data_IF_785071754396
#
_entry.id   IF_785071754396
#
_cell.length_a   1.000
_cell.length_b   1.000
_cell.length_c   1.000
_cell.angle_alpha   90.00
_cell.angle_beta   90.00
_cell.angle_gamma   90.00
#
_symmetry.space_group_name_H-M   'P 1'
#
loop_
_entity.id
_entity.type
_entity.pdbx_description
1 polymer ?
#
# COMPACT_ATOMS: atom_id res chain seq x y z
N UNK A 1 1.42 9.04 10.55
CA UNK A 1 0.40 9.34 10.26
C UNK A 1 -0.13 10.09 8.88
N UNK A 2 -1.51 9.78 8.34
CA UNK A 2 -1.70 10.67 7.63
C UNK A 2 -3.14 11.59 8.03
N UNK A 3 -3.45 12.67 7.31
CA UNK A 3 -4.25 13.68 7.42
C UNK A 3 -6.04 13.75 6.83
N UNK A 4 -7.28 13.75 7.50
CA UNK A 4 -7.58 13.98 6.70
C UNK A 4 -8.87 15.44 6.92
N UNK A 5 -9.91 15.32 5.96
CA UNK A 5 -10.04 16.99 6.62
C UNK A 5 -12.10 16.85 6.29
N UNK A 6 -12.78 15.32 6.54
CA UNK A 6 -14.19 15.17 6.31
C UNK A 6 -14.63 14.82 4.69
N UNK A 7 -13.78 15.07 3.99
CA UNK A 7 -13.95 14.95 2.52
C UNK A 7 -13.59 13.49 1.43
N UNK A 8 -12.22 13.00 2.58
CA UNK A 8 -11.76 11.89 2.30
C UNK A 8 -12.56 10.44 2.71
N UNK A 9 -12.13 9.21 2.20
CA UNK A 9 -12.25 8.12 2.29
C UNK A 9 -10.86 7.66 2.80
N UNK A 10 -11.09 6.51 4.11
CA UNK A 10 -10.10 6.07 4.27
C UNK A 10 -9.88 4.67 3.56
N UNK A 11 -8.94 3.88 3.11
CA UNK A 11 -8.15 2.72 2.57
C UNK A 11 -7.49 2.05 3.48
N UNK A 12 -7.55 0.67 3.69
CA UNK A 12 -6.81 0.05 4.88
C UNK A 12 -6.87 -1.17 4.01
N UNK A 13 -5.20 -1.57 4.39
CA UNK A 13 -4.59 -2.94 3.70
C UNK A 13 -4.40 -3.79 4.59
N UNK A 14 -4.06 -5.25 4.05
CA UNK A 14 -3.63 -6.43 5.09
C UNK A 14 -2.80 -7.09 4.47
N UNK A 15 -1.90 -7.88 5.27
CA UNK A 15 -1.03 -8.63 4.85
C UNK A 15 -1.39 -9.98 4.46
N UNK A 16 -2.74 -10.45 4.31
CA UNK A 16 -3.48 -11.63 4.29
C UNK A 16 -3.79 -11.20 2.15
N UNK A 17 -4.02 -9.53 2.15
CA UNK A 17 -4.25 -9.00 0.85
C UNK A 17 -6.03 -8.78 0.31
N UNK A 18 -6.03 -8.37 1.70
CA UNK A 18 -7.87 -7.92 1.92
C UNK A 18 -7.38 -6.37 1.87
N UNK A 19 -8.49 -5.07 1.53
CA UNK A 19 -8.37 -4.43 1.68
C UNK A 19 -9.80 -3.66 1.74
N UNK A 20 -10.13 -2.77 2.67
CA UNK A 20 -11.66 -1.83 3.12
C UNK A 20 -11.48 -0.45 2.46
N UNK A 21 -12.38 0.21 2.09
CA UNK A 21 -12.50 1.62 1.35
C UNK A 21 -13.93 1.79 2.22
N UNK A 22 -13.99 2.44 3.07
CA UNK A 22 -15.35 3.21 3.47
C UNK A 22 -14.72 4.91 3.91
N UNK A 23 -15.91 5.80 4.12
CA UNK A 23 -15.70 7.22 4.51
C UNK A 23 -15.60 7.41 5.62
N UNK A 24 -14.34 8.53 5.55
CA UNK A 24 -14.16 8.82 6.97
C UNK A 24 -14.72 9.17 8.15
N UNK A 25 -16.06 9.43 7.67
CA UNK A 25 -17.20 10.13 8.56
C UNK A 25 -17.41 9.02 9.37
N UNK A 26 -17.40 7.48 9.00
CA UNK A 26 -18.13 6.80 9.93
C UNK A 26 -16.79 6.69 11.04
N UNK A 27 -15.43 6.90 11.02
CA UNK A 27 -14.41 6.97 12.36
C UNK A 27 -15.21 8.60 12.92
N UNK A 28 -15.63 8.29 13.67
CA UNK A 28 -15.66 10.03 14.69
C UNK A 28 -14.27 10.47 14.86
N UNK A 29 -14.33 12.14 15.05
CA UNK A 29 -13.26 12.09 15.87
C UNK A 29 -13.13 11.65 17.36
N UNK A 30 -11.79 11.18 17.77
CA UNK A 30 -11.78 10.69 19.34
C UNK A 30 -10.63 11.65 19.53
N UNK A 31 -10.27 11.70 21.10
CA UNK A 31 -9.13 12.74 21.77
C UNK A 31 -7.91 11.66 21.82
N UNK A 32 -6.86 12.06 21.82
CA UNK A 32 -5.59 11.62 22.13
C UNK A 32 -5.69 10.02 22.64
N UNK A 33 -6.23 9.90 23.80
CA UNK A 33 -6.14 9.03 25.10
C UNK A 33 -7.25 7.88 24.52
N UNK A 34 -8.11 8.06 23.26
CA UNK A 34 -8.76 7.05 23.43
C UNK A 34 -8.44 5.60 22.74
N UNK A 35 -8.85 4.63 22.45
CA UNK A 35 -8.41 3.90 22.01
C UNK A 35 -8.61 2.94 20.15
N UNK A 36 -9.63 4.26 19.70
CA UNK A 36 -9.52 4.51 18.44
C UNK A 36 -10.99 3.53 18.14
N UNK A 37 -11.11 3.68 16.75
CA UNK A 37 -12.05 2.36 16.25
C UNK A 37 -11.57 1.46 15.14
N UNK A 38 -12.69 0.39 15.27
CA UNK A 38 -11.85 -0.68 14.16
C UNK A 38 -12.32 -0.23 12.71
N UNK A 39 -11.55 -0.27 11.74
CA UNK A 39 -10.88 0.05 10.50
C UNK A 39 -11.36 -0.81 9.35
N UNK A 40 -10.58 -1.76 9.92
CA UNK A 40 -10.90 -3.33 9.02
C UNK A 40 -10.87 -4.56 9.78
N UNK A 41 -12.07 -5.49 9.86
CA UNK A 41 -12.27 -7.01 10.67
C UNK A 41 -10.92 -7.89 10.18
N UNK A 42 -9.99 -8.11 10.84
CA UNK A 42 -9.18 -8.59 10.45
C UNK A 42 -9.43 -11.17 10.70
N UNK A 43 -9.15 -11.31 9.92
CA UNK A 43 -8.77 -12.67 9.54
C UNK A 43 -8.26 -13.14 11.00
N UNK A 44 -7.93 -14.15 11.56
CA UNK A 44 -6.82 -14.89 12.35
C UNK A 44 -5.62 -14.94 11.58
N UNK A 45 -4.70 -14.46 12.02
CA UNK A 45 -3.22 -14.24 11.91
C UNK A 45 -3.19 -13.51 10.57
N UNK A 46 -3.92 -12.02 10.55
CA UNK A 46 -3.82 -11.28 9.45
C UNK A 46 -3.25 -9.74 10.08
N UNK A 47 -2.76 -9.24 9.66
CA UNK A 47 -2.72 -8.08 10.01
C UNK A 47 -2.75 -6.62 9.28
N UNK A 48 -3.03 -5.21 9.45
CA UNK A 48 -2.55 -4.23 8.98
C UNK A 48 -1.47 -4.02 8.21
N UNK A 49 -0.89 -3.76 7.16
CA UNK A 49 0.07 -3.48 6.64
C UNK A 49 0.10 -1.81 6.07
N UNK A 50 -1.27 -1.43 5.94
CA UNK A 50 -1.18 0.38 5.36
C UNK A 50 -2.63 0.99 5.74
N UNK A 51 -2.72 1.34 6.27
CA UNK A 51 -3.94 2.53 5.96
C UNK A 51 -3.10 4.36 5.41
N UNK A 52 -4.17 4.81 4.40
CA UNK A 52 -3.97 6.38 4.26
C UNK A 52 -5.47 6.47 3.76
N UNK A 53 -5.62 7.82 3.65
CA UNK A 53 -6.47 8.54 2.86
C UNK A 53 -6.57 8.40 1.57
N UNK A 54 -7.13 8.14 0.50
CA UNK A 54 -8.09 8.41 -0.89
C UNK A 54 -8.95 9.45 -0.86
N UNK A 55 -8.69 9.85 -2.64
CA UNK A 55 -10.03 10.77 -2.99
C UNK A 55 -11.22 10.06 -3.33
N UNK A 56 -12.48 10.57 -2.99
CA UNK A 56 -13.67 10.51 -3.50
C UNK A 56 -13.63 10.75 -4.36
N UNK A 57 -12.92 11.07 -5.52
CA UNK A 57 -13.30 11.19 -7.14
C UNK A 57 -12.46 9.90 -7.63
N UNK A 58 -12.11 9.13 -7.06
CA UNK A 58 -11.10 7.71 -7.24
C UNK A 58 -10.24 7.23 -8.22
N UNK A 59 -9.69 8.41 -8.49
CA UNK A 59 -8.95 9.48 -9.57
C UNK A 59 -7.65 7.83 -9.49
N UNK A 60 -7.27 7.97 -8.19
CA UNK A 60 -5.77 7.04 -7.63
C UNK A 60 -5.79 6.09 -8.14
N UNK A 61 -4.32 5.52 -8.20
CA UNK A 61 -4.11 4.11 -7.87
C UNK A 61 -3.51 3.53 -6.62
N UNK A 62 -3.51 2.59 -6.51
CA UNK A 62 -3.48 1.62 -5.34
C UNK A 62 -2.04 0.81 -5.92
N UNK A 63 -0.40 0.95 -5.57
CA UNK A 63 0.20 0.22 -5.68
C UNK A 63 0.57 -0.83 -4.31
N UNK A 64 0.55 -2.01 -4.92
CA UNK A 64 0.34 -3.20 -3.90
C UNK A 64 1.54 -3.74 -4.25
N UNK A 65 2.78 -4.03 -3.19
CA UNK A 65 3.97 -4.95 -3.30
C UNK A 65 3.86 -6.35 -2.24
N UNK A 66 4.35 -6.99 -2.66
CA UNK A 66 4.57 -8.30 -1.95
C UNK A 66 5.83 -8.71 -1.57
N UNK A 67 5.75 -9.81 -0.79
CA UNK A 67 7.27 -10.44 -0.10
C UNK A 67 8.12 -10.91 -1.21
N UNK A 68 7.35 -11.40 -2.62
CA UNK A 68 8.30 -12.11 -3.27
C UNK A 68 8.79 -11.02 -4.56
N UNK A 69 8.37 -9.99 -4.04
CA UNK A 69 8.43 -8.97 -4.94
C UNK A 69 7.92 -8.66 -6.11
N UNK A 70 6.82 -8.94 -6.16
CA UNK A 70 5.46 -9.04 -6.65
C UNK A 70 4.86 -7.82 -6.09
N UNK A 71 4.35 -6.72 -7.45
CA UNK A 71 3.29 -5.82 -7.17
C UNK A 71 2.60 -5.12 -8.34
N UNK A 72 1.45 -4.42 -8.09
CA UNK A 72 0.57 -4.09 -9.47
C UNK A 72 0.17 -2.63 -8.55
N UNK A 73 -0.36 -1.88 -9.90
CA UNK A 73 -1.38 -0.68 -9.46
C UNK A 73 -2.92 -1.37 -9.69
N UNK A 74 -3.61 -0.63 -8.62
CA UNK A 74 -5.35 -1.02 -9.00
C UNK A 74 -5.68 0.35 -8.62
N UNK A 75 -6.64 0.61 -9.79
CA UNK A 75 -7.68 1.95 -9.32
C UNK A 75 -8.28 1.96 -7.89
N UNK A 76 -8.39 3.09 -7.44
CA UNK A 76 -8.97 2.96 -6.34
C UNK A 76 -10.78 2.85 -6.31
N UNK A 77 -11.42 3.24 -7.09
CA UNK A 77 -12.77 2.83 -7.22
C UNK A 77 -12.59 1.45 -7.64
N UNK A 78 -12.17 0.45 -7.70
CA UNK A 78 -12.26 -0.83 -8.46
C UNK A 78 -12.62 -1.40 -7.10
N UNK A 79 -12.45 -0.84 -5.49
CA UNK A 79 -13.06 -1.05 -4.32
C UNK A 79 -14.19 -0.48 -3.73
N UNK A 80 -15.36 -1.30 -4.07
CA UNK A 80 -16.68 -1.17 -3.27
C UNK A 80 -16.26 -0.28 -2.20
N UNK A 81 -17.25 0.97 -2.02
CA UNK A 81 -17.38 1.27 -0.78
C UNK A 81 -17.66 0.30 -0.14
N UNK A 82 -17.74 0.80 2.05
CA UNK A 82 -17.90 -0.46 2.85
C UNK A 82 -18.39 0.46 3.69
N UNK A 83 -19.02 -0.18 4.85
CA UNK A 83 -18.92 0.43 6.08
C UNK A 83 -17.78 -0.11 6.84
N UNK A 84 -17.71 0.84 7.95
CA UNK A 84 -15.98 0.96 8.52
C UNK A 84 -16.23 -0.47 9.43
N UNK A 85 -14.87 -1.42 9.38
CA UNK A 85 -15.31 -2.61 10.43
C UNK A 85 -15.91 -3.82 9.55
N UNK A 86 -16.14 -3.96 8.76
CA UNK A 86 -15.76 -5.01 7.35
C UNK A 86 -14.99 -5.60 7.14
N UNK A 87 -15.03 -7.08 6.76
CA UNK A 87 -13.70 -7.74 6.08
C UNK A 87 -13.25 -7.15 4.70
N UNK A 88 -13.43 -6.04 4.31
CA UNK A 88 -12.61 -5.43 2.97
C UNK A 88 -13.55 -6.84 1.74
N UNK A 89 -12.51 -6.35 0.77
CA UNK A 89 -12.56 -6.99 -0.55
C UNK A 89 -11.32 -7.67 -0.86
N UNK A 90 -10.79 -8.61 -2.23
CA UNK A 90 -9.57 -8.89 -2.26
C UNK A 90 -8.99 -7.96 -2.73
N UNK A 91 -7.55 -7.15 -2.69
CA UNK A 91 -6.37 -6.58 -2.68
C UNK A 91 -5.90 -6.90 -3.61
N UNK A 92 -5.02 -7.94 -3.29
CA UNK A 92 -3.99 -8.64 -4.21
C UNK A 92 -4.09 -10.59 -3.96
N UNK A 93 -3.97 -11.17 -5.23
CA UNK A 93 -3.91 -12.49 -4.28
C UNK A 93 -3.02 -13.06 -4.22
N UNK A 94 -2.52 -13.23 -2.73
CA UNK A 94 -1.63 -14.00 -1.90
C UNK A 94 -1.53 -15.38 -2.18
N UNK A 95 -0.09 -15.49 -2.97
CA UNK A 95 -0.57 -17.15 -3.17
C UNK A 95 0.91 -17.44 -2.71
N UNK A 96 2.03 -19.04 -2.78
CA UNK A 96 2.92 -19.04 -2.08
C UNK A 96 4.08 -18.51 -3.47
N UNK A 97 3.68 -18.24 -4.39
CA UNK A 97 4.48 -17.49 -5.40
C UNK A 97 4.87 -15.80 -5.13
N UNK A 98 3.47 -15.21 -4.78
CA UNK A 98 3.67 -14.38 -4.31
C UNK A 98 4.38 -13.71 -3.33
N UNK A 99 4.00 -14.42 -2.10
CA UNK A 99 3.82 -14.28 -1.01
C UNK A 99 3.04 -13.33 -0.54
N UNK A 100 3.10 -12.63 0.98
CA UNK A 100 1.86 -12.09 1.40
C UNK A 100 2.22 -10.39 0.87
N UNK A 101 0.87 -9.65 1.17
CA UNK A 101 1.26 -8.03 0.91
C UNK A 101 2.40 -7.28 1.81
N UNK A 102 3.28 -6.75 1.74
CA UNK A 102 3.93 -6.16 2.82
C UNK A 102 3.97 -4.84 2.32
N UNK A 103 3.45 -4.22 1.49
CA UNK A 103 3.17 -2.52 1.61
C UNK A 103 1.84 -2.26 0.56
N UNK A 104 1.42 -1.06 1.21
CA UNK A 104 -0.23 -0.83 -0.27
C UNK A 104 -0.24 1.20 0.11
N UNK A 105 -0.07 1.16 -1.27
CA UNK A 105 0.31 3.11 -1.24
C UNK A 105 -0.99 3.86 -2.76
N UNK A 106 -1.12 4.90 -2.03
CA UNK A 106 -1.99 5.88 -3.24
C UNK A 106 -0.36 6.09 -4.00
N UNK A 107 -0.92 5.56 -5.66
CA UNK A 107 0.35 6.53 -6.40
C UNK A 107 0.16 7.38 -7.64
N UNK A 108 0.73 8.21 -7.48
CA UNK A 108 0.43 9.35 -8.85
C UNK A 108 1.46 8.78 -10.23
N UNK A 109 1.26 9.49 -11.19
CA UNK A 109 2.25 8.48 -12.40
C UNK A 109 3.86 9.23 -12.37
N UNK A 110 4.28 10.06 -11.54
CA UNK A 110 5.29 10.80 -11.49
C UNK A 110 5.97 9.80 -9.90
N UNK A 111 5.52 9.40 -9.23
CA UNK A 111 5.42 8.89 -7.96
C UNK A 111 6.83 7.78 -8.72
N UNK A 112 7.97 7.72 -7.39
CA UNK A 112 8.76 7.17 -7.24
C UNK A 112 8.72 5.64 -6.22
N UNK A 113 9.27 4.29 -6.78
CA UNK A 113 9.02 3.89 -5.14
C UNK A 113 10.50 2.66 -4.68
N UNK A 114 10.51 3.41 -3.95
CA UNK A 114 11.70 2.50 -3.23
C UNK A 114 11.00 0.94 -2.73
N UNK A 115 11.88 -0.04 -3.16
CA UNK A 115 11.77 -0.97 -2.37
C UNK A 115 13.09 -2.05 -1.78
N UNK A 116 12.97 -2.34 -0.62
CA UNK A 116 14.48 -2.98 0.46
C UNK A 116 13.95 -4.57 0.78
N UNK A 117 14.90 -4.73 0.04
CA UNK A 117 14.93 -6.83 1.05
C UNK A 117 15.43 -7.06 2.13
N UNK A 118 15.04 -7.59 2.56
CA UNK A 118 15.97 -8.24 4.15
C UNK A 118 17.49 -8.96 4.06
N UNK A 119 17.87 -9.20 2.44
CA UNK A 119 19.42 -9.27 2.55
C UNK A 119 19.79 -7.39 1.66
N UNK A 120 18.89 -6.95 2.44
CA UNK A 120 19.91 -5.03 2.11
C UNK A 120 20.06 -4.55 0.46
N UNK A 121 19.10 -5.40 -0.47
CA UNK A 121 18.78 -4.41 -1.55
C UNK A 121 17.97 -3.92 -1.48
N UNK A 122 18.19 -2.72 -2.49
CA UNK A 122 17.37 -1.29 -2.25
C UNK A 122 17.42 -1.18 -4.16
N UNK A 123 15.97 -1.45 -4.29
CA UNK A 123 15.29 -0.91 -5.72
C UNK A 123 14.29 0.35 -6.04
N UNK A 124 15.07 1.58 -6.86
CA UNK A 124 14.16 2.08 -6.98
C UNK A 124 13.39 2.14 -8.31
N UNK A 125 12.16 2.13 -8.58
CA UNK A 125 11.19 2.01 -9.65
C UNK A 125 10.10 3.41 -9.61
N UNK A 126 10.12 3.51 -11.22
CA UNK A 126 8.96 4.60 -11.52
C UNK A 126 7.98 4.14 -11.33
N UNK A 127 6.81 4.23 -10.90
CA UNK A 127 5.33 4.08 -10.67
C UNK A 127 4.57 3.73 -11.76
N UNK A 128 4.73 4.58 -13.05
CA UNK A 128 3.59 4.47 -14.08
C UNK A 128 4.33 3.24 -14.78
N UNK A 129 5.75 2.61 -15.27
CA UNK A 129 5.83 1.67 -15.61
C UNK A 129 5.37 0.19 -14.71
N UNK A 130 4.83 0.40 -13.49
CA UNK A 130 4.31 -1.01 -12.83
C UNK A 130 3.33 -1.01 -13.47
N UNK A 131 2.79 -2.39 -13.89
CA UNK A 131 1.49 -2.76 -14.50
C UNK A 131 -0.04 -2.41 -13.66
N UNK A 132 -0.45 -1.95 -14.55
CA UNK A 132 -1.96 -1.26 -13.76
C UNK A 132 -3.31 -2.72 -14.26
N UNK A 133 -4.04 -3.20 -13.12
CA UNK A 133 -4.52 -4.81 -13.45
C UNK A 133 -5.31 -4.17 -12.24
N UNK A 134 -6.61 -5.39 -12.55
CA UNK A 134 -7.60 -5.61 -11.16
C UNK A 134 -7.42 -6.08 -9.43
N UNK A 135 -7.95 -6.02 -8.96
CA UNK A 135 -7.86 -6.72 -7.62
C UNK A 135 -7.37 -8.14 -7.61
N UNK A 136 -7.89 -9.16 -8.11
CA UNK A 136 -7.79 -9.97 -7.86
C UNK A 136 -7.07 -10.69 -8.85
N UNK A 137 -5.54 -9.74 -9.02
CA UNK A 137 -4.30 -10.35 -10.02
C UNK A 137 -3.48 -10.44 -8.91
N UNK A 138 -2.23 -11.02 -9.55
CA UNK A 138 -0.94 -11.35 -9.08
C UNK A 138 -0.02 -10.08 -9.07
N UNK A 139 -0.28 -9.30 -10.03
CA UNK A 139 0.97 -8.18 -10.66
C UNK A 139 1.47 -9.11 -11.36
N UNK A 140 2.91 -8.19 -11.48
CA UNK A 140 3.86 -8.44 -11.95
C UNK A 140 5.26 -8.31 -11.18
N UNK A 141 6.61 -9.16 -11.93
CA UNK A 141 7.33 -9.12 -10.73
C UNK A 141 8.18 -7.55 -10.85
N UNK A 142 8.55 -7.09 -10.31
CA UNK A 142 9.30 -6.06 -9.49
C UNK A 142 10.74 -5.81 -9.43
N UNK A 143 11.11 -7.09 -8.54
CA UNK A 143 12.45 -6.82 -8.39
C UNK A 143 12.46 -8.72 -8.65
N UNK A 144 13.39 -9.18 -8.69
CA UNK A 144 13.91 -10.85 -8.76
C UNK A 144 14.84 -11.16 -7.40
N UNK A 145 14.24 -11.86 -6.34
CA UNK A 145 14.22 -12.35 -5.32
C UNK A 145 15.64 -13.51 -5.31
N UNK A 146 16.88 -12.81 -4.60
CA UNK A 146 18.00 -14.76 -4.40
C UNK A 146 16.75 -14.94 -3.72
N UNK A 147 17.44 -16.80 -3.41
CA UNK A 147 17.46 -17.82 -2.54
C UNK A 147 17.26 -17.12 -0.77
N UNK A 148 16.26 -17.21 0.05
CA UNK A 148 16.28 -16.71 1.18
C UNK A 148 15.92 -15.25 1.41
N UNK A 149 16.23 -14.79 0.63
CA UNK A 149 15.70 -13.18 0.09
C UNK A 149 14.10 -12.86 0.22
N UNK A 150 13.47 -11.88 0.87
CA UNK A 150 11.89 -10.99 0.75
C UNK A 150 12.06 -9.59 0.84
N UNK A 151 10.92 -8.91 0.20
CA UNK A 151 10.50 -7.48 0.28
C UNK A 151 10.60 -7.36 2.23
N UNK A 152 11.13 -6.46 2.53
CA UNK A 152 11.03 -6.28 4.08
C UNK A 152 9.73 -5.02 4.19
N UNK A 153 9.90 -4.14 2.92
CA UNK A 153 9.61 -2.92 2.49
C UNK A 153 9.02 -2.29 1.63
N UNK A 154 8.15 -1.45 1.44
CA UNK A 154 8.25 -0.26 0.11
C UNK A 154 8.18 0.90 0.51
N UNK A 155 8.35 1.71 0.01
CA UNK A 155 7.56 3.16 -0.03
C UNK A 155 7.72 4.09 -0.90
N UNK A 156 7.16 5.20 -1.05
CA UNK A 156 7.29 6.36 -1.97
C UNK A 156 8.51 6.90 -1.50
N UNK A 157 9.54 7.71 -2.69
CA UNK A 157 10.41 8.40 -2.32
C UNK A 157 9.72 10.25 -2.81
N UNK A 158 10.19 10.87 -1.64
CA UNK A 158 9.67 12.47 -1.60
C UNK A 158 10.72 13.08 -2.82
N UNK A 159 10.45 12.97 -3.68
CA UNK A 159 11.84 13.80 -5.14
C UNK A 159 11.88 15.21 -4.05
N UNK A 160 11.52 15.76 -3.17
CA UNK A 160 11.70 17.36 -2.54
C UNK A 160 12.74 17.06 -2.13
N UNK A 161 13.42 16.06 -1.62
CA UNK A 161 14.65 15.80 -0.74
C UNK A 161 15.99 15.27 -1.64
N UNK A 162 16.23 15.29 -2.89
CA UNK A 162 17.29 14.78 -3.79
C UNK A 162 18.59 15.66 -3.90
N UNK A 163 18.24 16.46 -3.50
CA UNK A 163 19.13 17.91 -3.72
C UNK A 163 20.15 17.55 -2.43
N UNK A 164 20.67 16.63 -1.80
CA UNK A 164 21.27 17.21 -0.62
C UNK A 164 22.54 16.22 -0.72
N UNK A 165 22.82 15.25 -1.13
CA UNK A 165 23.45 13.90 -0.94
C UNK A 165 24.56 13.54 -1.83
N UNK A 166 25.33 15.16 -2.90
CA UNK A 166 26.37 15.05 -3.24
C UNK A 166 27.38 15.49 -2.95
N UNK A 167 27.98 15.40 -1.61
CA UNK A 167 29.02 16.20 -1.14
C UNK A 167 30.65 15.48 -0.85
N UNK A 168 30.92 15.57 -1.62
CA UNK A 168 32.75 15.57 -1.73
C UNK A 168 33.54 13.99 -1.13
N UNK A 169 33.69 13.41 -1.92
CA UNK A 169 34.85 12.74 -1.43
C UNK A 169 36.26 13.22 -2.54
N UNK A 170 36.95 14.19 -1.63
CA UNK A 170 38.19 14.21 -2.23
C UNK A 170 39.35 13.51 -1.45
#
# INVERSE_FOLDING_TARGET
VFETDGTKQIFIATHDGMAIRFDESDARPLGRVARGVRGIKLRKGDYVVSACAVSKEETENMLSVSEQGFGKQTKVGTYRLQNRGGVGVINMKATKKTGKVVAVFPVDPDSEVIIITQQAKLIRLEADKIRKTGRSAQGVTLIRMNDGDMVTSASLLDVSEDEEIIGEES
#
